data_IF_065718778554
#
_entry.id   IF_065718778554
#
_cell.length_a   1.000
_cell.length_b   1.000
_cell.length_c   1.000
_cell.angle_alpha   90.00
_cell.angle_beta   90.00
_cell.angle_gamma   90.00
#
_symmetry.space_group_name_H-M   'P 1'
#
loop_
_entity.id
_entity.type
_entity.pdbx_description
1 polymer ?
#
# COMPACT_ATOMS: atom_id res chain seq x y z
N UNK A 1 10.09 -19.90 8.71
CA UNK A 1 8.71 -19.35 10.06
C UNK A 1 7.69 -19.64 9.16
N UNK A 2 6.74 -20.19 9.86
CA UNK A 2 5.31 -20.37 9.30
C UNK A 2 4.93 -19.18 8.90
N UNK A 3 4.51 -19.05 7.54
CA UNK A 3 3.91 -17.75 6.87
C UNK A 3 2.36 -17.70 6.99
N UNK A 4 1.64 -17.20 8.09
CA UNK A 4 0.49 -16.94 8.60
C UNK A 4 -0.46 -15.99 7.19
N UNK A 5 0.19 -15.36 6.52
CA UNK A 5 -0.14 -14.24 5.94
C UNK A 5 0.50 -13.57 4.42
N UNK A 6 -0.74 -15.05 3.55
CA UNK A 6 -0.12 -14.91 1.99
C UNK A 6 0.11 -13.40 1.31
N UNK A 7 -1.10 -12.71 1.48
CA UNK A 7 -1.57 -11.23 0.69
C UNK A 7 -1.63 -10.45 2.13
N UNK A 8 -0.92 -9.00 1.80
CA UNK A 8 -1.15 -8.09 1.97
C UNK A 8 -2.01 -6.94 1.07
N UNK A 9 -2.88 -5.70 1.82
CA UNK A 9 -3.71 -5.15 0.55
C UNK A 9 -3.61 -3.68 1.37
N UNK A 10 -2.71 -2.28 1.30
CA UNK A 10 -2.47 -1.34 1.76
C UNK A 10 -3.34 -0.52 0.55
N UNK A 11 -4.21 0.12 1.28
CA UNK A 11 -5.32 1.14 0.60
C UNK A 11 -5.57 2.60 1.42
N UNK A 12 -4.86 3.54 0.39
CA UNK A 12 -4.55 4.61 1.04
C UNK A 12 -3.67 4.70 1.75
N UNK A 13 -2.48 4.36 1.89
CA UNK A 13 -2.08 4.70 3.42
C UNK A 13 -1.18 5.65 3.43
N UNK A 14 -1.58 6.89 5.00
CA UNK A 14 -1.08 7.95 5.10
C UNK A 14 0.71 7.89 5.10
N UNK A 15 1.54 9.16 4.39
CA UNK A 15 2.76 9.24 4.90
C UNK A 15 3.03 9.76 6.07
N UNK A 16 2.92 8.93 7.54
CA UNK A 16 3.00 9.70 8.58
C UNK A 16 4.81 9.67 8.71
N UNK A 17 5.01 10.99 8.92
CA UNK A 17 6.06 11.94 8.89
C UNK A 17 6.69 11.54 10.86
N UNK A 18 7.86 11.34 11.04
CA UNK A 18 8.23 10.39 12.16
C UNK A 18 7.99 10.94 13.40
N UNK A 19 6.67 11.99 13.89
CA UNK A 19 6.21 12.29 14.65
C UNK A 19 5.43 11.21 15.87
N UNK A 20 5.12 10.01 15.01
CA UNK A 20 4.53 8.53 15.37
C UNK A 20 5.33 7.26 14.66
N UNK A 21 6.41 7.49 15.60
CA UNK A 21 7.78 6.52 14.12
C UNK A 21 7.15 5.10 14.44
N UNK A 22 6.77 4.25 15.63
CA UNK A 22 6.73 3.28 15.74
C UNK A 22 5.66 2.18 14.93
N UNK A 23 4.41 2.65 14.63
CA UNK A 23 3.71 1.94 14.14
C UNK A 23 3.70 2.78 12.09
N UNK A 24 4.42 4.06 11.83
CA UNK A 24 4.72 4.21 10.41
C UNK A 24 4.40 3.12 9.69
N UNK A 25 3.62 3.38 8.52
CA UNK A 25 3.62 2.02 7.78
C UNK A 25 5.22 1.76 6.88
N UNK A 26 6.38 3.06 6.33
CA UNK A 26 7.22 3.04 6.29
C UNK A 26 8.14 2.23 6.84
N UNK A 27 8.15 1.79 8.13
CA UNK A 27 8.84 1.22 8.81
C UNK A 27 8.60 -0.37 9.31
N UNK A 28 7.04 -0.43 8.65
CA UNK A 28 6.69 -2.00 8.81
C UNK A 28 6.65 -2.85 7.80
N UNK A 29 6.82 -1.97 6.45
CA UNK A 29 7.19 -2.16 4.96
C UNK A 29 7.92 -3.49 4.97
N UNK A 30 9.27 -3.07 5.61
CA UNK A 30 9.83 -4.46 5.41
C UNK A 30 9.32 -5.71 5.95
N UNK A 31 8.43 -5.65 6.90
CA UNK A 31 7.92 -7.09 7.41
C UNK A 31 7.17 -8.03 6.59
N UNK A 32 6.34 -7.20 5.70
CA UNK A 32 6.03 -8.21 4.60
C UNK A 32 6.75 -8.07 3.39
N UNK A 33 7.93 -8.37 3.48
CA UNK A 33 9.05 -8.70 2.27
C UNK A 33 8.46 -9.41 1.59
N UNK A 34 8.32 -10.85 2.13
CA UNK A 34 7.87 -12.26 1.15
C UNK A 34 6.88 -12.57 1.16
N UNK A 35 5.52 -11.04 1.08
CA UNK A 35 4.36 -11.33 1.27
C UNK A 35 3.78 -10.54 -0.11
N UNK A 36 2.97 -11.52 -0.82
CA UNK A 36 2.38 -10.52 -2.06
C UNK A 36 1.52 -9.48 -2.03
N UNK A 37 1.73 -8.40 -2.25
CA UNK A 37 1.67 -6.84 -1.56
C UNK A 37 1.22 -5.97 -2.98
N UNK A 38 -0.35 -5.89 -2.25
CA UNK A 38 -0.83 -4.63 -3.46
C UNK A 38 -0.69 -3.28 -3.03
N UNK A 39 -1.04 -2.20 -3.65
CA UNK A 39 -0.73 -1.02 -2.85
C UNK A 39 -1.93 -0.06 -3.38
N UNK A 40 -2.82 -0.13 -3.19
CA UNK A 40 -4.01 1.00 -3.81
C UNK A 40 -3.37 2.50 -3.36
N UNK A 41 -3.44 3.28 -4.19
CA UNK A 41 -3.26 5.14 -3.55
C UNK A 41 -4.03 5.67 -4.70
N UNK A 42 -3.87 7.34 -4.12
CA UNK A 42 -4.62 8.27 -4.71
C UNK A 42 -3.68 9.31 -5.21
N UNK A 43 -3.74 9.78 -6.78
CA UNK A 43 -3.32 11.11 -6.81
C UNK A 43 -3.50 12.19 -6.39
N UNK A 44 -4.50 12.36 -5.85
CA UNK A 44 -4.74 14.11 -5.24
C UNK A 44 -5.17 13.78 -3.93
N UNK A 45 -4.05 12.82 -2.97
CA UNK A 45 -4.47 12.34 -1.65
C UNK A 45 -4.34 13.74 -1.08
N UNK A 46 -4.90 13.71 -0.12
CA UNK A 46 -4.52 14.91 1.33
C UNK A 46 -3.24 14.54 1.85
N UNK A 47 -3.08 13.14 2.11
CA UNK A 47 -2.52 12.49 3.57
C UNK A 47 -1.30 12.22 2.61
N UNK A 48 -1.00 11.59 1.30
CA UNK A 48 0.02 10.89 1.04
C UNK A 48 0.02 11.79 -0.58
N UNK A 49 1.46 12.31 -1.25
CA UNK A 49 1.50 12.59 -2.28
C UNK A 49 1.82 11.39 -3.25
N UNK A 50 2.10 12.06 -4.59
CA UNK A 50 2.61 10.63 -5.51
C UNK A 50 3.77 10.50 -5.26
N UNK A 51 4.92 11.36 -4.34
CA UNK A 51 6.82 11.08 -4.57
C UNK A 51 6.37 10.41 -2.96
N UNK A 52 5.27 10.66 -2.20
CA UNK A 52 5.65 9.88 -1.01
C UNK A 52 5.06 8.43 -1.14
N UNK A 53 3.95 8.18 -1.99
CA UNK A 53 3.54 7.06 -2.11
C UNK A 53 4.39 6.41 -2.78
N UNK A 54 5.11 6.41 -4.11
CA UNK A 54 6.27 6.53 -4.86
C UNK A 54 7.41 5.70 -3.50
N UNK A 55 7.95 6.90 -2.81
CA UNK A 55 8.50 6.14 -1.59
C UNK A 55 8.21 4.90 -0.65
N UNK A 56 6.92 5.14 -0.35
CA UNK A 56 6.46 3.32 0.78
C UNK A 56 6.45 2.38 -0.43
N UNK A 57 5.95 2.39 -1.61
CA UNK A 57 6.24 1.66 -2.88
C UNK A 57 7.57 0.89 -2.99
N UNK A 58 8.25 1.89 -2.96
CA UNK A 58 10.12 1.06 -3.19
C UNK A 58 10.29 0.59 -2.12
N UNK A 59 10.11 1.02 -0.47
CA UNK A 59 10.82 0.33 0.23
C UNK A 59 9.95 -0.76 0.69
N UNK A 60 8.63 -1.40 -0.11
CA UNK A 60 8.58 -3.13 0.08
C UNK A 60 9.93 -3.43 -0.32
N UNK A 61 10.09 -4.34 0.18
CA UNK A 61 11.60 -5.63 -0.16
C UNK A 61 10.13 -6.86 -0.93
N UNK A 62 11.26 -6.99 -2.39
CA UNK A 62 9.59 -8.21 -2.26
C UNK A 62 9.48 -7.69 -3.99
N UNK A 63 9.60 -9.42 -4.61
CA UNK A 63 9.23 -9.43 -6.17
C UNK A 63 8.11 -9.29 -6.26
N UNK A 64 6.89 -9.30 -5.84
CA UNK A 64 5.44 -10.07 -5.72
C UNK A 64 4.33 -9.00 -5.30
N UNK A 65 4.98 -7.38 -6.04
CA UNK A 65 4.30 -6.23 -5.28
C UNK A 65 3.57 -5.69 -6.91
N UNK A 66 2.78 -5.20 -6.44
CA UNK A 66 1.69 -4.17 -7.62
C UNK A 66 1.51 -3.23 -6.54
N UNK A 67 1.11 -2.29 -7.60
CA UNK A 67 0.74 -0.56 -7.19
C UNK A 67 -0.47 -0.45 -8.41
N UNK A 68 -1.71 -0.14 -7.65
CA UNK A 68 -2.80 0.34 -8.33
C UNK A 68 -2.93 1.93 -7.87
N UNK A 69 -2.91 3.17 -8.51
CA UNK A 69 -3.29 4.76 -8.30
C UNK A 69 -4.56 5.37 -9.06
N UNK A 70 -5.31 5.56 -8.42
CA UNK A 70 -6.71 6.41 -8.80
C UNK A 70 -6.28 7.77 -9.14
N UNK A 71 -6.96 8.33 -10.00
CA UNK A 71 -7.24 9.48 -10.07
C UNK A 71 -8.16 10.26 -8.99
N UNK A 72 -8.20 10.66 -7.96
CA UNK A 72 -8.83 10.94 -7.13
C UNK A 72 -7.90 11.31 -5.56
N UNK A 73 -9.13 11.82 -4.61
CA UNK A 73 -8.50 11.93 -3.35
C UNK A 73 -8.51 11.09 -2.59
N UNK A 74 -8.67 11.32 -1.15
CA UNK A 74 -8.55 10.16 -0.29
C UNK A 74 -9.94 9.41 -0.40
N UNK A 75 -11.16 9.85 -0.94
CA UNK A 75 -12.11 8.88 -1.22
C UNK A 75 -12.07 8.17 -2.54
N UNK A 76 -11.49 7.05 -1.85
CA UNK A 76 -11.22 6.26 -3.81
C UNK A 76 -12.91 5.76 -4.42
N UNK A 77 -12.41 5.88 -5.81
CA UNK A 77 -13.81 5.96 -6.51
C UNK A 77 -14.42 4.52 -6.12
N UNK A 78 -16.26 4.02 -6.16
CA UNK A 78 -16.41 2.92 -5.78
C UNK A 78 -16.06 1.85 -6.37
N UNK A 79 -15.44 1.73 -7.56
CA UNK A 79 -14.94 0.68 -8.64
C UNK A 79 -13.42 -0.40 -7.92
N UNK A 80 -12.77 0.88 -7.11
CA UNK A 80 -11.47 -0.13 -6.10
C UNK A 80 -11.82 -1.34 -5.71
N UNK A 81 -13.04 -1.26 -5.41
CA UNK A 81 -13.34 -3.14 -4.86
C UNK A 81 -12.93 -3.85 -5.69
N UNK A 82 -13.16 -3.60 -6.95
CA UNK A 82 -13.05 -4.56 -8.05
C UNK A 82 -11.65 -5.19 -7.90
N UNK A 83 -10.69 -4.10 -7.73
CA UNK A 83 -9.16 -4.26 -7.97
C UNK A 83 -8.22 -5.06 -6.90
N UNK A 84 -9.59 -5.17 -5.50
CA UNK A 84 -9.21 -6.06 -4.31
C UNK A 84 -10.11 -7.48 -5.04
N UNK A 85 -10.73 -7.63 -5.23
CA UNK A 85 -11.19 -8.90 -5.68
C UNK A 85 -10.38 -9.72 -6.56
N UNK A 86 -10.06 -9.02 -7.51
CA UNK A 86 -8.82 -9.79 -8.76
C UNK A 86 -7.82 -10.18 -8.06
N UNK A 87 -6.76 -9.38 -7.13
CA UNK A 87 -5.71 -9.51 -6.37
C UNK A 87 -6.00 -10.76 -5.21
N UNK A 88 -7.37 -10.62 -4.28
CA UNK A 88 -7.25 -11.91 -3.91
C UNK A 88 -7.68 -13.18 -4.34
N UNK A 89 -7.65 -12.98 -5.16
CA UNK A 89 -8.08 -14.44 -6.17
C UNK A 89 -7.20 -15.34 -6.70
N UNK A 90 -6.29 -14.32 -7.58
CA UNK A 90 -5.07 -14.14 -8.06
C UNK A 90 -3.75 -15.12 -6.94
#
# INVERSE_FOLDING_TARGET
MNQRVDKVIAIAPPFINGKVAVVAPKNLVPIIANTSTLFITASDDEYANPVENNLLFSLISGQQKQRIDFDSGHILPAHYVEQLDVFLKN
#
